data_IF_827876012261
#
_entry.id   IF_827876012261
#
_cell.length_a   1.000
_cell.length_b   1.000
_cell.length_c   1.000
_cell.angle_alpha   90.00
_cell.angle_beta   90.00
_cell.angle_gamma   90.00
#
_symmetry.space_group_name_H-M   'P 1'
#
loop_
_entity.id
_entity.type
_entity.pdbx_description
1 polymer ?
#
# COMPACT_ATOMS: atom_id res chain seq x y z
N UNK A 1 21.31 -40.91 -79.60
CA UNK A 1 21.64 -39.79 -79.89
C UNK A 1 21.09 -38.89 -79.07
N UNK A 2 21.35 -38.64 -77.94
CA UNK A 2 20.79 -37.73 -77.18
C UNK A 2 21.24 -36.28 -77.74
N UNK A 3 20.03 -34.96 -77.56
CA UNK A 3 20.63 -33.90 -77.49
C UNK A 3 19.73 -33.17 -76.57
N UNK A 4 20.63 -32.61 -75.60
CA UNK A 4 20.21 -32.00 -74.01
C UNK A 4 19.68 -30.71 -74.48
N UNK A 5 18.15 -30.53 -73.68
CA UNK A 5 18.08 -28.98 -73.44
C UNK A 5 18.91 -28.61 -72.45
N UNK A 6 19.38 -26.92 -72.82
CA UNK A 6 19.70 -26.08 -71.80
C UNK A 6 18.47 -24.98 -71.29
N UNK A 7 18.02 -25.18 -70.16
CA UNK A 7 16.96 -24.47 -69.41
C UNK A 7 17.98 -23.57 -68.92
N UNK A 8 17.37 -22.34 -69.32
CA UNK A 8 18.10 -20.62 -68.79
C UNK A 8 17.33 -20.72 -67.33
N UNK A 9 18.18 -20.80 -66.22
CA UNK A 9 17.46 -20.11 -64.88
C UNK A 9 17.84 -18.86 -64.78
N UNK A 10 16.86 -18.17 -64.60
CA UNK A 10 16.54 -16.37 -64.59
C UNK A 10 16.61 -16.35 -62.82
N UNK A 11 17.56 -15.91 -61.90
CA UNK A 11 17.54 -15.87 -60.66
C UNK A 11 17.37 -14.29 -60.49
N UNK A 12 16.15 -14.20 -59.87
CA UNK A 12 15.51 -12.71 -59.67
C UNK A 12 15.94 -12.24 -57.91
N UNK A 13 16.76 -11.53 -58.06
CA UNK A 13 17.27 -11.00 -56.87
C UNK A 13 16.84 -9.99 -56.31
N UNK A 14 15.49 -10.42 -55.10
CA UNK A 14 14.64 -9.57 -54.20
C UNK A 14 15.88 -8.73 -53.53
N UNK A 15 15.93 -7.33 -53.83
CA UNK A 15 16.67 -6.76 -52.65
C UNK A 15 15.82 -6.06 -51.64
N UNK A 16 15.70 -6.69 -50.35
CA UNK A 16 15.10 -6.18 -49.30
C UNK A 16 15.46 -5.10 -48.75
N UNK A 17 15.20 -4.06 -49.28
CA UNK A 17 15.54 -2.77 -48.36
C UNK A 17 14.84 -2.49 -47.04
N UNK A 18 15.91 -3.23 -45.95
CA UNK A 18 15.42 -2.47 -44.58
C UNK A 18 15.68 -1.36 -44.11
N UNK A 19 14.49 -0.33 -44.28
CA UNK A 19 14.56 0.98 -43.76
C UNK A 19 14.47 0.91 -42.00
N UNK A 20 15.11 1.67 -41.68
CA UNK A 20 15.00 1.78 -40.88
C UNK A 20 14.09 2.10 -39.50
N UNK A 21 13.11 1.66 -39.32
CA UNK A 21 12.28 2.19 -38.69
C UNK A 21 12.83 3.33 -37.72
N UNK A 22 12.67 4.40 -38.02
CA UNK A 22 13.11 5.49 -37.22
C UNK A 22 12.14 5.59 -35.81
N UNK A 23 12.34 5.24 -34.55
CA UNK A 23 11.60 5.33 -33.12
C UNK A 23 11.42 6.90 -33.15
N UNK A 24 10.27 7.34 -33.56
CA UNK A 24 10.10 8.56 -32.61
C UNK A 24 9.68 8.62 -31.57
N UNK A 25 10.42 8.91 -30.72
CA UNK A 25 10.51 9.35 -29.21
C UNK A 25 9.45 10.05 -28.89
N UNK A 26 8.51 9.63 -28.43
CA UNK A 26 7.43 10.60 -27.97
C UNK A 26 8.11 10.67 -26.59
N UNK A 27 8.56 11.62 -26.36
CA UNK A 27 9.55 11.93 -25.07
C UNK A 27 8.25 12.33 -24.06
N UNK A 28 8.17 11.10 -23.01
CA UNK A 28 6.83 11.18 -22.13
C UNK A 28 7.51 12.21 -21.51
N UNK A 29 6.47 12.38 -20.67
CA UNK A 29 6.48 13.81 -19.52
C UNK A 29 6.85 12.93 -18.33
N UNK A 30 7.75 13.56 -17.53
CA UNK A 30 8.72 12.94 -16.62
C UNK A 30 8.31 13.88 -15.37
N UNK A 31 7.92 13.41 -14.15
CA UNK A 31 8.10 14.43 -13.38
C UNK A 31 8.19 13.40 -11.97
N UNK A 32 8.50 14.45 -10.83
CA UNK A 32 7.80 14.02 -9.32
C UNK A 32 6.98 14.80 -8.95
N UNK A 33 6.13 13.82 -7.96
CA UNK A 33 4.92 14.90 -7.40
C UNK A 33 4.65 14.74 -6.05
N UNK A 34 4.44 15.66 -5.31
CA UNK A 34 4.58 15.28 -4.08
C UNK A 34 3.04 14.72 -3.15
N UNK A 35 3.11 13.61 -2.98
CA UNK A 35 1.74 13.19 -2.04
C UNK A 35 1.71 12.74 -0.82
N UNK A 36 1.08 13.48 0.00
CA UNK A 36 1.08 13.28 1.61
C UNK A 36 2.41 13.13 2.13
N UNK A 37 3.57 14.74 1.46
CA UNK A 37 5.26 14.29 1.96
C UNK A 37 6.47 13.13 1.16
N UNK A 38 5.25 12.52 0.68
CA UNK A 38 6.19 10.99 -0.13
C UNK A 38 6.23 11.94 -1.75
N UNK A 39 7.71 11.70 -2.50
CA UNK A 39 7.96 11.75 -3.84
C UNK A 39 7.68 10.12 -4.71
N UNK A 40 6.68 10.51 -5.14
CA UNK A 40 5.95 10.03 -6.26
C UNK A 40 6.73 10.01 -7.97
N UNK A 41 7.96 9.42 -8.53
CA UNK A 41 8.08 9.40 -9.50
C UNK A 41 7.21 9.18 -10.90
N UNK A 42 7.33 9.74 -12.07
CA UNK A 42 6.59 9.32 -13.05
C UNK A 42 6.79 9.59 -14.23
N UNK A 43 6.56 8.74 -15.44
CA UNK A 43 6.83 9.24 -16.84
C UNK A 43 5.83 8.96 -17.37
N UNK A 44 4.91 9.72 -18.10
CA UNK A 44 3.92 9.61 -19.03
C UNK A 44 4.05 9.85 -20.59
N UNK A 45 3.80 8.61 -21.06
CA UNK A 45 4.21 8.41 -23.23
C UNK A 45 2.68 9.23 -23.34
N UNK A 46 2.69 10.13 -24.36
CA UNK A 46 1.41 10.15 -24.63
C UNK A 46 0.87 10.80 -24.27
N UNK A 47 0.85 11.42 -22.77
CA UNK A 47 -0.10 12.26 -22.28
C UNK A 47 0.32 13.32 -21.61
N UNK A 48 -0.40 14.09 -20.58
CA UNK A 48 0.24 14.99 -19.78
C UNK A 48 -0.15 14.68 -18.13
N UNK A 49 0.59 14.40 -17.45
CA UNK A 49 -0.40 14.08 -15.74
C UNK A 49 -0.90 15.22 -15.44
N UNK A 50 -1.83 15.65 -14.72
CA UNK A 50 -2.31 16.95 -14.09
C UNK A 50 -2.43 16.59 -12.26
N UNK A 51 -2.64 15.62 -11.79
CA UNK A 51 -2.27 15.16 -10.37
C UNK A 51 -2.89 13.79 -9.90
N UNK A 52 -1.62 13.66 -8.43
CA UNK A 52 -1.95 12.03 -7.88
C UNK A 52 -2.44 12.95 -6.93
N UNK A 53 -3.09 11.52 -6.34
CA UNK A 53 -3.35 12.43 -5.00
C UNK A 53 -3.81 10.81 -4.17
N UNK A 54 -4.07 10.25 -3.13
CA UNK A 54 -4.58 9.09 -2.36
C UNK A 54 -5.77 9.30 -1.66
N UNK A 55 -6.55 8.52 -1.93
CA UNK A 55 -7.96 8.50 -1.53
C UNK A 55 -7.72 7.12 -0.11
N UNK A 56 -7.61 7.51 1.15
CA UNK A 56 -7.01 6.48 2.38
C UNK A 56 -8.35 5.73 2.57
N UNK A 57 -10.06 6.17 2.28
CA UNK A 57 -10.79 5.37 2.46
C UNK A 57 -10.95 4.39 2.02
N UNK A 58 -10.69 4.67 0.73
CA UNK A 58 -10.43 3.70 -0.43
C UNK A 58 -9.67 2.75 -0.88
N UNK A 59 -7.96 3.04 -0.03
CA UNK A 59 -6.71 2.44 -0.13
C UNK A 59 -6.42 2.32 -1.45
N UNK A 60 -6.46 3.99 -2.42
CA UNK A 60 -6.93 3.97 -3.88
C UNK A 60 -6.12 5.47 -3.83
N UNK A 61 -4.55 5.16 -4.70
CA UNK A 61 -4.28 6.37 -5.24
C UNK A 61 -4.52 6.80 -7.08
N UNK A 62 -5.27 7.65 -7.22
CA UNK A 62 -5.72 8.77 -8.02
C UNK A 62 -4.34 9.29 -8.87
N UNK A 63 -4.43 9.24 -10.14
CA UNK A 63 -3.82 9.53 -11.14
C UNK A 63 -4.96 10.48 -12.33
N UNK A 64 -4.70 11.72 -11.87
CA UNK A 64 -5.37 12.43 -13.12
C UNK A 64 -4.71 13.08 -14.52
N UNK A 65 -5.17 12.93 -15.66
CA UNK A 65 -4.45 12.93 -16.57
C UNK A 65 -5.01 13.58 -18.08
N UNK A 66 -4.16 14.36 -18.79
CA UNK A 66 -4.88 14.87 -20.59
C UNK A 66 -3.80 13.67 -21.26
N UNK A 67 -4.82 12.81 -22.11
CA UNK A 67 -3.90 12.26 -22.86
C UNK A 67 -4.17 12.47 -24.30
N UNK A 68 -3.21 12.20 -25.12
CA UNK A 68 -3.30 13.24 -26.87
C UNK A 68 -3.02 11.21 -27.35
N UNK A 69 -2.77 10.08 -27.12
CA UNK A 69 -2.93 8.70 -28.35
C UNK A 69 -2.54 7.61 -27.14
N UNK A 70 -2.98 6.83 -27.32
CA UNK A 70 -2.55 5.62 -26.59
C UNK A 70 -0.99 5.13 -26.15
N UNK A 71 -0.71 5.09 -24.85
CA UNK A 71 0.20 5.37 -24.15
C UNK A 71 0.51 4.28 -23.21
N UNK A 72 1.54 5.07 -21.96
CA UNK A 72 1.48 3.93 -20.57
C UNK A 72 2.18 5.17 -19.63
N UNK A 73 2.05 4.65 -18.37
CA UNK A 73 1.84 5.46 -17.41
C UNK A 73 2.82 4.61 -16.84
N UNK A 74 4.32 5.08 -16.49
CA UNK A 74 5.06 4.56 -15.37
C UNK A 74 4.89 5.43 -14.09
N UNK A 75 5.27 4.63 -12.82
CA UNK A 75 5.22 5.38 -11.50
C UNK A 75 5.46 4.33 -10.63
N UNK A 76 6.43 4.77 -9.87
CA UNK A 76 7.19 4.28 -8.94
C UNK A 76 6.44 5.01 -7.14
N UNK A 77 5.64 3.98 -7.35
CA UNK A 77 5.01 3.88 -5.45
C UNK A 77 5.68 4.08 -4.40
N UNK A 78 6.17 4.44 -3.47
CA UNK A 78 6.38 4.22 -2.09
C UNK A 78 5.66 3.35 -1.44
N UNK A 79 6.19 2.15 -0.50
CA UNK A 79 5.08 1.24 0.23
C UNK A 79 4.64 1.96 1.30
N UNK A 80 5.17 2.98 1.78
CA UNK A 80 4.58 3.77 2.51
C UNK A 80 3.40 4.80 2.33
N UNK A 81 3.72 4.94 0.99
CA UNK A 81 2.63 5.74 0.67
C UNK A 81 1.40 4.26 0.12
N UNK A 82 1.49 3.77 -0.67
CA UNK A 82 0.18 2.72 -1.18
C UNK A 82 1.12 1.56 -1.47
N UNK A 83 0.80 0.43 -0.50
CA UNK A 83 1.29 -1.09 -0.66
C UNK A 83 -0.09 -1.87 -1.34
N UNK A 84 -0.10 -3.36 -1.21
CA UNK A 84 -0.45 -4.10 -1.56
C UNK A 84 0.05 -5.21 -1.20
N UNK A 85 -0.72 -6.05 0.06
CA UNK A 85 0.21 -7.01 0.63
C UNK A 85 -1.13 -8.03 1.17
N UNK A 86 -0.66 -9.54 1.25
CA UNK A 86 -1.93 -10.35 1.86
C UNK A 86 -1.00 -11.22 3.20
N UNK A 87 -1.18 -10.78 4.00
CA UNK A 87 -0.45 -11.30 5.39
C UNK A 87 0.83 -10.47 5.28
N UNK A 88 2.11 -11.23 5.39
CA UNK A 88 3.44 -10.38 5.33
C UNK A 88 4.23 -10.57 3.94
N UNK A 89 3.43 -10.89 2.95
CA UNK A 89 3.87 -11.32 1.62
C UNK A 89 3.33 -9.76 0.64
N UNK A 90 3.55 -9.75 -0.45
CA UNK A 90 3.28 -8.96 -1.32
C UNK A 90 2.04 -9.47 -1.89
N UNK A 91 1.51 -8.78 -2.34
CA UNK A 91 0.14 -8.88 -3.26
C UNK A 91 0.31 -7.98 -4.14
N UNK A 92 -0.83 -8.27 -5.44
CA UNK A 92 -1.03 -7.56 -6.78
C UNK A 92 -1.82 -6.17 -6.51
N UNK A 93 -1.84 -5.26 -7.25
CA UNK A 93 -2.57 -4.02 -6.87
C UNK A 93 -3.93 -4.19 -7.81
N UNK A 94 -4.85 -3.83 -7.85
CA UNK A 94 -5.69 -3.62 -8.13
C UNK A 94 -5.66 -2.66 -9.42
N UNK A 95 -5.97 -2.52 -10.68
CA UNK A 95 -6.01 -1.19 -11.40
C UNK A 95 -7.02 -0.98 -12.45
N UNK A 96 -7.59 0.28 -12.23
CA UNK A 96 -8.52 0.72 -13.10
C UNK A 96 -7.34 2.31 -13.99
N UNK A 97 -8.13 1.95 -15.49
CA UNK A 97 -8.47 3.12 -16.01
C UNK A 97 -9.83 3.49 -16.42
N UNK A 98 -9.83 4.46 -16.47
CA UNK A 98 -11.72 5.05 -16.54
C UNK A 98 -12.21 4.13 -15.85
N UNK A 99 -12.16 3.75 -14.84
CA UNK A 99 -12.99 2.89 -14.13
C UNK A 99 -13.46 1.01 -14.15
N UNK A 100 -12.45 0.88 -15.46
CA UNK A 100 -12.16 -0.29 -15.97
C UNK A 100 -10.97 -1.55 -15.30
N UNK A 101 -11.12 -2.41 -14.83
CA UNK A 101 -9.89 -2.92 -14.41
C UNK A 101 -8.77 -3.60 -15.80
N UNK A 102 -7.49 -3.19 -15.79
CA UNK A 102 -6.32 -3.01 -16.69
C UNK A 102 -5.39 -3.94 -15.80
N UNK A 103 -4.93 -4.69 -16.85
CA UNK A 103 -3.54 -5.44 -16.44
C UNK A 103 -2.59 -4.36 -16.56
N UNK A 104 -1.36 -4.35 -15.62
CA UNK A 104 -0.43 -3.90 -15.51
C UNK A 104 0.92 -4.65 -15.54
N UNK A 105 2.32 -3.80 -15.70
CA UNK A 105 3.31 -4.62 -15.54
C UNK A 105 4.14 -4.14 -14.36
N UNK A 106 4.61 -5.03 -12.96
CA UNK A 106 5.32 -4.82 -12.56
C UNK A 106 6.89 -4.85 -12.59
N UNK A 107 7.49 -3.69 -12.72
CA UNK A 107 9.20 -3.75 -13.27
C UNK A 107 9.84 -3.84 -12.82
N UNK A 108 9.64 -3.32 -11.07
CA UNK A 108 10.57 -3.12 -9.95
C UNK A 108 9.88 -3.27 -8.41
N UNK A 109 10.59 -3.91 -8.07
CA UNK A 109 9.85 -4.58 -5.93
C UNK A 109 10.88 -4.25 -5.36
N UNK A 110 11.02 -3.59 -4.49
CA UNK A 110 12.44 -3.30 -3.50
C UNK A 110 11.54 -2.93 -1.76
N UNK A 111 12.20 -2.89 -1.19
CA UNK A 111 11.47 -2.70 0.37
C UNK A 111 10.48 -1.43 0.22
N UNK A 112 11.15 -0.35 -0.41
CA UNK A 112 10.82 0.72 -0.20
C UNK A 112 9.77 1.53 -1.34
N UNK A 113 10.05 0.84 -2.31
CA UNK A 113 8.88 0.85 -3.36
C UNK A 113 8.65 0.15 -4.63
N UNK A 114 7.50 0.02 -5.16
CA UNK A 114 7.11 -0.71 -6.47
C UNK A 114 6.60 0.39 -7.39
N UNK A 115 7.33 -0.06 -8.82
CA UNK A 115 7.25 0.60 -10.07
C UNK A 115 6.30 -0.33 -10.76
N UNK A 116 5.04 0.27 -11.31
CA UNK A 116 4.36 -0.26 -12.43
C UNK A 116 4.40 0.57 -13.99
N UNK A 117 3.89 -0.71 -15.05
CA UNK A 117 3.92 0.46 -16.15
C UNK A 117 2.46 0.45 -16.42
N UNK A 118 1.73 0.48 -16.71
CA UNK A 118 0.45 0.62 -17.01
C UNK A 118 -0.41 1.09 -18.29
N UNK A 119 -0.80 0.55 -19.08
CA UNK A 119 -1.15 0.97 -20.47
C UNK A 119 -2.50 1.89 -20.67
N UNK A 120 -2.81 3.22 -21.46
CA UNK A 120 -3.87 3.47 -21.39
C UNK A 120 -4.43 3.60 -23.29
N UNK A 121 -5.59 3.87 -23.36
CA UNK A 121 -5.90 4.75 -24.65
C UNK A 121 -6.19 5.96 -24.70
N UNK A 122 -6.08 6.23 -26.09
CA UNK A 122 -6.73 7.77 -26.22
C UNK A 122 -8.01 8.12 -25.45
N UNK A 123 -8.18 9.45 -24.49
CA UNK A 123 -9.33 9.42 -23.56
C UNK A 123 -9.51 9.06 -22.75
N UNK A 124 -8.60 8.40 -22.71
CA UNK A 124 -8.72 8.00 -20.90
C UNK A 124 -8.23 9.20 -20.10
N UNK A 125 -8.66 9.15 -18.85
CA UNK A 125 -8.56 10.27 -18.24
C UNK A 125 -8.27 10.26 -16.71
N UNK A 126 -8.48 8.91 -16.21
CA UNK A 126 -8.11 8.51 -14.51
C UNK A 126 -7.43 7.35 -14.78
N UNK A 127 -6.31 7.28 -13.98
CA UNK A 127 -6.06 5.67 -13.29
C UNK A 127 -6.06 5.80 -11.99
N UNK A 128 -6.93 4.66 -11.38
CA UNK A 128 -6.84 4.05 -10.37
C UNK A 128 -6.26 2.97 -9.83
N UNK A 129 -4.87 3.01 -8.66
CA UNK A 129 -4.44 1.86 -8.34
C UNK A 129 -4.55 1.69 -6.56
N UNK A 130 -5.42 0.38 -6.76
CA UNK A 130 -6.03 0.04 -5.51
C UNK A 130 -5.03 -0.47 -4.70
N UNK A 131 -4.85 -0.91 -3.37
CA UNK A 131 -3.55 -1.69 -2.65
C UNK A 131 -4.57 -1.97 -1.17
N UNK A 132 -3.87 -2.70 -0.59
CA UNK A 132 -4.28 -3.33 0.85
C UNK A 132 -4.56 -2.21 1.88
N UNK A 133 -3.05 -1.59 1.93
CA UNK A 133 -2.35 -1.38 2.66
C UNK A 133 -2.13 0.67 2.41
N UNK A 134 -2.34 1.25 2.72
CA UNK A 134 -1.77 3.04 2.82
C UNK A 134 -1.67 4.03 3.41
N UNK A 135 -0.95 5.02 3.01
CA UNK A 135 -0.98 5.94 3.91
C UNK A 135 -2.42 6.36 4.19
N UNK A 136 -2.75 5.71 5.39
CA UNK A 136 -3.85 6.44 6.28
C UNK A 136 -2.85 7.52 6.96
N UNK A 137 -3.50 8.69 6.82
CA UNK A 137 -2.41 9.92 7.74
C UNK A 137 -2.84 9.85 8.55
N UNK A 138 -4.21 9.21 9.30
CA UNK A 138 -4.96 8.92 10.49
C UNK A 138 -4.50 7.56 11.22
N UNK A 139 -3.83 7.01 10.25
CA UNK A 139 -3.55 5.29 10.92
C UNK A 139 -1.59 5.34 11.35
N UNK A 140 -2.12 6.21 12.32
CA UNK A 140 -1.57 5.81 13.74
C UNK A 140 -1.14 4.16 13.89
N UNK A 141 -0.16 3.83 13.18
CA UNK A 141 0.13 2.78 13.67
C UNK A 141 0.57 3.22 15.35
N UNK A 142 -0.27 3.02 16.33
CA UNK A 142 0.01 3.82 17.67
C UNK A 142 1.59 2.85 17.96
N UNK A 143 2.67 4.06 17.89
CA UNK A 143 4.08 3.94 18.10
C UNK A 143 3.49 4.00 19.92
N UNK A 144 3.23 3.63 20.66
CA UNK A 144 2.99 3.25 21.75
C UNK A 144 3.75 3.78 22.56
N UNK A 145 4.46 5.02 22.69
CA UNK A 145 5.89 5.80 23.47
C UNK A 145 6.21 4.56 24.33
N UNK A 146 7.67 4.00 23.78
CA UNK A 146 7.96 2.85 24.33
C UNK A 146 7.95 3.07 26.43
N UNK A 147 8.27 4.16 27.15
CA UNK A 147 7.91 4.60 27.94
C UNK A 147 6.72 3.60 28.68
N UNK A 148 5.58 3.43 28.04
CA UNK A 148 4.16 2.73 28.44
C UNK A 148 4.76 1.34 28.72
N UNK A 149 4.98 0.82 28.42
CA UNK A 149 6.03 -0.60 28.52
C UNK A 149 6.10 -0.99 29.48
N UNK A 150 6.69 0.00 30.75
CA UNK A 150 7.17 -0.24 31.65
C UNK A 150 5.95 -0.47 32.89
N UNK A 151 4.66 0.46 32.17
CA UNK A 151 3.71 0.42 33.12
C UNK A 151 2.93 -0.80 32.72
N UNK A 152 3.36 -1.60 32.09
CA UNK A 152 2.64 -3.11 31.65
C UNK A 152 3.39 -4.11 32.05
N UNK A 153 4.96 -3.98 32.62
CA UNK A 153 5.70 -4.85 32.63
C UNK A 153 5.29 -4.57 34.43
N UNK A 154 4.84 -3.69 35.12
CA UNK A 154 4.81 -3.48 36.54
C UNK A 154 3.42 -4.09 36.63
N UNK A 155 2.43 -3.74 35.76
CA UNK A 155 1.18 -4.44 35.75
C UNK A 155 1.36 -5.70 35.76
N UNK A 156 2.09 -6.56 35.39
CA UNK A 156 2.29 -7.76 34.99
C UNK A 156 3.03 -8.61 36.72
N UNK A 157 3.61 -7.67 36.70
CA UNK A 157 4.54 -7.75 37.67
C UNK A 157 3.92 -8.04 39.01
N UNK A 158 2.46 -7.34 39.78
CA UNK A 158 1.90 -6.86 40.29
C UNK A 158 2.38 -5.83 40.94
N UNK A 159 2.86 -4.81 40.37
CA UNK A 159 3.40 -3.76 41.33
C UNK A 159 2.20 -3.10 41.23
N UNK A 160 1.18 -2.73 40.17
CA UNK A 160 0.38 -1.37 40.00
C UNK A 160 -1.10 -2.45 40.12
N UNK A 161 -2.11 -2.82 40.29
CA UNK A 161 -3.15 -3.23 40.64
C UNK A 161 -3.91 -3.05 39.64
N UNK A 162 -5.05 -3.59 38.94
CA UNK A 162 -5.88 -3.64 37.83
C UNK A 162 -6.59 -2.16 37.69
N UNK A 163 -6.81 -1.74 38.82
CA UNK A 163 -7.60 -0.21 38.92
C UNK A 163 -6.45 0.58 38.55
N UNK A 164 -5.82 0.70 38.71
CA UNK A 164 -4.64 1.88 38.23
C UNK A 164 -4.33 1.73 36.61
N UNK A 165 -3.74 0.31 36.38
CA UNK A 165 -3.64 0.07 35.26
C UNK A 165 -4.75 0.64 33.96
N UNK A 166 -6.05 0.04 34.25
CA UNK A 166 -7.07 0.26 33.53
C UNK A 166 -7.46 1.93 33.66
N UNK A 167 -6.95 2.60 34.30
CA UNK A 167 -7.51 3.92 34.46
C UNK A 167 -5.80 4.72 33.17
N UNK A 168 -4.37 4.20 33.31
CA UNK A 168 -3.56 4.37 33.12
C UNK A 168 -4.04 4.24 31.76
N UNK A 169 -4.78 3.24 31.03
CA UNK A 169 -4.31 3.12 29.25
C UNK A 169 -6.32 4.09 29.26
N UNK A 170 -7.17 4.33 30.22
CA UNK A 170 -7.73 5.09 29.90
C UNK A 170 -7.54 6.33 29.35
N UNK A 171 -6.50 6.95 30.10
CA UNK A 171 -5.86 8.11 30.29
C UNK A 171 -5.32 8.28 28.93
N UNK A 172 -4.65 7.11 28.29
CA UNK A 172 -3.54 7.03 27.14
C UNK A 172 -4.67 7.07 26.00
N UNK A 173 -5.98 6.83 25.86
CA UNK A 173 -6.71 6.81 24.72
C UNK A 173 -7.42 8.27 25.12
N UNK A 174 -7.54 8.93 25.84
CA UNK A 174 -8.48 10.60 25.67
C UNK A 174 -7.50 11.17 25.48
N UNK A 175 -6.36 10.95 25.86
CA UNK A 175 -5.26 12.12 25.57
C UNK A 175 -4.77 11.54 24.12
N UNK A 176 -5.46 10.92 23.24
CA UNK A 176 -5.02 10.58 22.22
C UNK A 176 -3.96 9.97 21.61
N UNK A 177 -3.42 9.66 23.26
CA UNK A 177 -1.72 9.12 23.43
C UNK A 177 -1.26 7.51 22.48
N UNK A 178 -2.52 6.70 22.96
CA UNK A 178 -2.69 5.35 22.37
C UNK A 178 -4.14 5.08 21.63
N UNK A 179 -4.22 5.57 20.29
CA UNK A 179 -5.21 4.91 19.27
C UNK A 179 -5.96 3.53 19.91
N UNK A 180 -7.07 3.14 19.51
CA UNK A 180 -7.63 1.84 19.48
C UNK A 180 -8.57 1.92 18.42
N UNK A 181 -8.34 1.21 17.30
CA UNK A 181 -9.61 0.95 15.98
C UNK A 181 -10.93 1.30 16.52
N UNK A 182 -12.04 1.23 15.99
CA UNK A 182 -12.66 1.22 15.99
C UNK A 182 -13.65 -0.13 16.54
N UNK A 183 -14.16 -0.26 17.87
CA UNK A 183 -14.72 -0.71 19.05
C UNK A 183 -15.94 -0.51 19.71
N UNK A 184 -16.97 -1.67 19.52
CA UNK A 184 -17.77 -1.15 20.48
C UNK A 184 -17.83 -1.51 21.95
N UNK A 185 -18.14 -0.60 22.59
CA UNK A 185 -18.01 -0.54 23.83
C UNK A 185 -19.32 -1.63 24.37
N UNK A 186 -18.76 -2.63 25.09
CA UNK A 186 -19.64 -3.26 25.60
C UNK A 186 -20.66 -2.51 27.11
N UNK A 187 -21.57 -3.21 27.44
CA UNK A 187 -22.50 -3.07 29.11
C UNK A 187 -21.05 -2.77 30.22
N UNK A 188 -21.20 -2.20 31.27
CA UNK A 188 -20.29 -2.56 32.02
C UNK A 188 -20.58 -3.35 32.73
N UNK A 189 -19.84 -4.71 32.52
CA UNK A 189 -19.99 -5.53 33.07
C UNK A 189 -19.69 -6.39 34.30
N UNK A 190 -18.60 -5.84 35.02
CA UNK A 190 -17.79 -5.67 36.41
C UNK A 190 -16.99 -6.73 36.38
N UNK A 191 -16.53 -7.53 35.37
CA UNK A 191 -15.46 -8.99 35.26
C UNK A 191 -14.39 -8.13 35.17
N UNK A 192 -14.26 -9.00 36.32
CA UNK A 192 -12.59 -9.31 36.56
C UNK A 192 -12.06 -9.54 35.13
N UNK A 193 -10.57 -8.88 35.30
CA UNK A 193 -9.40 -8.83 34.07
C UNK A 193 -9.13 -10.12 34.23
N UNK A 194 -9.09 -11.16 33.10
CA UNK A 194 -8.42 -12.44 32.10
C UNK A 194 -7.40 -12.39 32.56
N UNK A 195 -6.60 -13.19 33.25
CA UNK A 195 -4.74 -13.74 33.33
C UNK A 195 -3.98 -13.83 31.90
N UNK A 196 -4.67 -14.07 30.98
CA UNK A 196 -4.19 -13.56 29.58
C UNK A 196 -3.68 -12.72 29.43
N UNK A 197 -4.98 -11.33 29.72
CA UNK A 197 -4.48 -9.96 28.96
C UNK A 197 -3.30 -9.20 30.15
N UNK A 198 -3.30 -9.81 31.10
CA UNK A 198 -1.83 -9.23 32.07
C UNK A 198 -0.69 -9.84 31.66
N UNK A 199 -0.84 -11.64 30.93
CA UNK A 199 0.35 -12.03 30.45
C UNK A 199 0.85 -11.45 29.01
N UNK A 200 0.14 -10.77 28.66
CA UNK A 200 -0.47 -10.44 26.93
C UNK A 200 0.91 -8.89 27.47
N UNK A 201 0.61 -8.15 28.48
CA UNK A 201 0.86 -7.08 29.19
C UNK A 201 2.25 -7.20 29.60
N UNK A 202 2.71 -8.29 30.38
CA UNK A 202 4.34 -8.62 30.64
C UNK A 202 4.96 -8.82 29.05
N UNK A 203 4.52 -9.91 28.07
CA UNK A 203 5.18 -10.12 26.83
C UNK A 203 5.45 -8.80 25.85
N UNK A 204 4.44 -7.67 25.99
CA UNK A 204 4.60 -6.48 25.44
C UNK A 204 5.19 -5.90 25.86
N UNK A 205 5.50 -5.79 27.43
CA UNK A 205 6.55 -5.07 27.77
C UNK A 205 8.34 -5.45 27.68
N UNK A 206 8.26 -6.78 27.53
CA UNK A 206 9.31 -7.43 27.40
C UNK A 206 9.57 -7.54 25.39
N UNK A 207 9.11 -6.62 24.69
CA UNK A 207 9.19 -6.82 23.69
C UNK A 207 8.17 -8.19 22.97
N UNK A 208 8.43 -9.03 23.47
CA UNK A 208 8.06 -10.60 22.68
C UNK A 208 6.48 -10.76 22.19
N UNK A 209 5.48 -9.49 22.25
CA UNK A 209 4.58 -9.04 21.03
C UNK A 209 4.54 -7.74 20.65
N UNK A 210 3.99 -7.26 19.96
CA UNK A 210 3.94 -5.90 19.29
C UNK A 210 3.06 -5.00 19.69
N UNK A 211 2.91 -3.85 19.17
CA UNK A 211 1.76 -3.29 20.03
C UNK A 211 0.39 -3.38 19.60
N UNK A 212 0.67 -3.85 18.36
CA UNK A 212 -1.19 -4.35 17.54
C UNK A 212 -1.41 -5.51 18.61
N UNK A 213 -0.67 -6.52 18.75
CA UNK A 213 -1.08 -7.82 19.58
C UNK A 213 -1.60 -7.29 21.18
N UNK A 214 -0.65 -6.44 21.43
CA UNK A 214 -1.15 -6.09 23.52
C UNK A 214 -2.71 -5.09 22.93
N UNK A 215 -2.82 -4.45 21.91
CA UNK A 215 -4.40 -3.72 21.80
C UNK A 215 -5.41 -4.29 21.17
N UNK A 216 -4.89 -5.58 20.67
CA UNK A 216 -5.93 -6.28 20.43
C UNK A 216 -6.83 -7.02 22.04
N UNK A 217 -5.60 -7.05 23.04
CA UNK A 217 -6.13 -7.12 24.25
C UNK A 217 -6.99 -5.95 25.13
N UNK A 218 -6.70 -4.91 25.06
CA UNK A 218 -7.10 -4.05 24.92
C UNK A 218 -8.91 -3.74 24.57
N UNK A 219 -9.00 -4.02 23.13
CA UNK A 219 -9.95 -3.77 22.34
C UNK A 219 -11.38 -4.94 22.92
N UNK A 220 -10.41 -6.37 23.48
CA UNK A 220 -11.47 -7.26 23.66
C UNK A 220 -11.76 -7.08 25.55
N UNK A 221 -10.77 -5.39 26.36
CA UNK A 221 -11.20 -5.40 27.36
C UNK A 221 -12.75 -4.31 27.26
N UNK A 222 -12.65 -3.51 26.22
CA UNK A 222 -13.75 -2.67 25.64
C UNK A 222 -14.91 -3.70 25.39
N UNK A 223 -14.56 -4.02 24.51
CA UNK A 223 -15.96 -5.32 23.91
C UNK A 223 -16.56 -6.11 25.28
N UNK A 224 -15.90 -6.35 26.29
CA UNK A 224 -16.60 -6.80 27.48
C UNK A 224 -16.85 -6.18 28.57
N UNK A 225 -16.51 -4.42 28.52
CA UNK A 225 -17.53 -3.93 29.10
C UNK A 225 -16.10 -3.58 30.47
N UNK A 226 -15.16 -4.39 30.67
CA UNK A 226 -13.87 -4.48 31.14
C UNK A 226 -13.77 -3.24 31.61
N UNK A 227 -13.28 -2.51 30.37
CA UNK A 227 -12.51 -1.07 30.73
C UNK A 227 -13.43 -0.38 29.75
N UNK A 228 -13.89 0.70 29.78
CA UNK A 228 -15.26 1.99 29.48
C UNK A 228 -13.99 2.92 28.86
N UNK A 229 -14.41 3.72 27.79
CA UNK A 229 -13.72 4.48 26.93
C UNK A 229 -14.94 5.57 26.14
#
# INVERSE_FOLDING_TARGET
MLKNHKSLIFTLILSLSILPLSSQFSYGDTGIVSVDSFDVEYTIENGVLDTIFLDPDFIELILTMDTTSDGTVEITIPRSLLDSKFDTSDDVFFVLVDGFETDYAEIESTTDSRTLVIPFFSGDSVIGIIGTDALNPFSLEPEIPSWIKNNAGWWADGQIDDTAFIQGIQYLISEEIMSIPQTESGESSGNEIPSWIKNNAGWWADGQIDDTAFIQGIQFMITNGILQV
#
